data_IF_768047829845
#
_entry.id   IF_768047829845
#
_cell.length_a   1.000
_cell.length_b   1.000
_cell.length_c   1.000
_cell.angle_alpha   90.00
_cell.angle_beta   90.00
_cell.angle_gamma   90.00
#
_symmetry.space_group_name_H-M   'P 1'
#
loop_
_entity.id
_entity.type
_entity.pdbx_description
1 polymer ?
#
# COMPACT_ATOMS: atom_id res chain seq x y z
N UNK A 1 -37.74 12.93 -5.41
CA UNK A 1 -38.67 12.36 -5.92
C UNK A 1 -39.41 11.69 -4.86
N UNK A 2 -41.01 10.62 -5.05
CA UNK A 2 -41.09 9.74 -3.60
C UNK A 2 -41.33 8.40 -4.01
N UNK A 3 -41.03 7.31 -3.46
CA UNK A 3 -40.57 5.80 -3.98
C UNK A 3 -41.51 5.25 -2.01
N UNK A 4 -41.60 4.21 -2.59
CA UNK A 4 -41.96 3.21 -1.07
C UNK A 4 -40.90 2.08 -1.19
N UNK A 5 -40.32 2.31 0.38
CA UNK A 5 -39.95 0.83 0.34
C UNK A 5 -40.43 0.16 1.94
N UNK A 6 -40.86 -0.90 1.81
CA UNK A 6 -41.22 -1.84 2.89
C UNK A 6 -42.10 -1.00 3.55
N UNK A 7 -43.21 -0.36 2.89
CA UNK A 7 -44.51 0.26 3.44
C UNK A 7 -44.20 1.88 3.96
N UNK A 8 -42.98 2.25 3.87
CA UNK A 8 -42.46 3.54 4.26
C UNK A 8 -42.31 4.13 3.15
N UNK A 9 -42.54 5.74 3.00
CA UNK A 9 -42.78 6.12 1.96
C UNK A 9 -41.16 7.16 2.16
N UNK A 10 -40.40 7.38 1.26
CA UNK A 10 -39.38 8.05 1.26
C UNK A 10 -38.82 9.42 -0.03
N UNK A 11 -38.58 10.23 0.65
CA UNK A 11 -37.91 11.13 -0.56
C UNK A 11 -36.42 10.80 -0.55
N UNK A 12 -36.62 11.06 -1.99
CA UNK A 12 -34.97 11.10 -2.46
C UNK A 12 -34.59 11.95 -3.60
N UNK A 13 -33.64 12.12 -3.64
CA UNK A 13 -32.59 13.04 -5.05
C UNK A 13 -32.89 12.56 -6.23
N UNK A 14 -32.71 12.98 -7.31
CA UNK A 14 -32.51 12.55 -8.74
C UNK A 14 -31.21 11.64 -8.46
N UNK A 15 -31.56 10.58 -9.47
CA UNK A 15 -30.02 10.12 -10.01
C UNK A 15 -29.30 9.63 -8.52
N UNK A 16 -29.94 9.11 -7.45
CA UNK A 16 -29.28 7.99 -6.75
C UNK A 16 -29.68 6.86 -6.59
N UNK A 17 -29.28 5.61 -6.34
CA UNK A 17 -29.75 4.36 -6.62
C UNK A 17 -30.45 4.13 -5.06
N UNK A 18 -31.21 2.61 -5.70
CA UNK A 18 -32.30 2.50 -4.63
C UNK A 18 -31.56 2.20 -3.10
N UNK A 19 -30.36 1.60 -3.24
CA UNK A 19 -29.45 1.15 -2.11
C UNK A 19 -29.15 2.41 -1.18
N UNK A 20 -28.75 3.60 -2.40
CA UNK A 20 -28.23 4.94 -1.52
C UNK A 20 -29.71 4.86 -0.43
N UNK A 21 -30.98 5.05 -1.43
CA UNK A 21 -32.19 5.67 -0.69
C UNK A 21 -32.29 4.87 0.40
N UNK A 22 -32.49 3.53 0.59
CA UNK A 22 -32.54 2.35 2.14
C UNK A 22 -31.88 3.11 2.54
N UNK A 23 -30.69 3.28 2.38
CA UNK A 23 -29.13 3.56 3.46
C UNK A 23 -29.55 4.93 4.09
N UNK A 24 -30.39 5.93 3.73
CA UNK A 24 -30.45 7.25 4.02
C UNK A 24 -31.90 7.27 4.76
N UNK A 25 -32.46 5.88 4.33
CA UNK A 25 -33.66 6.10 5.41
C UNK A 25 -33.56 4.59 6.62
N UNK A 26 -32.53 4.24 6.73
CA UNK A 26 -32.27 3.54 7.72
C UNK A 26 -33.23 1.94 7.87
N UNK A 27 -32.99 1.53 6.36
CA UNK A 27 -33.58 0.47 5.82
C UNK A 27 -32.38 -0.36 5.52
N UNK A 28 -32.14 -1.28 5.63
CA UNK A 28 -30.90 -2.53 5.40
C UNK A 28 -31.49 -3.21 4.55
N UNK A 29 -30.70 -3.22 3.85
CA UNK A 29 -30.29 -4.04 2.39
C UNK A 29 -28.99 -4.85 2.04
N UNK A 30 -28.41 -5.96 2.63
CA UNK A 30 -27.07 -6.54 2.54
C UNK A 30 -26.28 -6.46 1.56
N UNK A 31 -25.39 -6.16 1.81
CA UNK A 31 -24.45 -6.55 0.55
C UNK A 31 -23.20 -6.73 0.86
N UNK A 32 -21.95 -7.63 0.35
CA UNK A 32 -20.60 -7.82 0.34
C UNK A 32 -19.97 -7.44 -0.80
N UNK A 33 -20.54 -6.81 -2.01
CA UNK A 33 -19.54 -6.46 -2.84
C UNK A 33 -19.39 -4.92 -3.58
N UNK A 34 -20.22 -4.12 -2.55
CA UNK A 34 -20.35 -2.89 -2.27
C UNK A 34 -20.03 -2.04 -2.04
N UNK A 35 -19.03 -0.88 -2.17
CA UNK A 35 -18.59 0.19 -1.66
C UNK A 35 -18.80 1.58 -2.32
N UNK A 36 -19.28 2.66 -1.25
CA UNK A 36 -19.37 3.96 -1.52
C UNK A 36 -18.41 4.63 -2.43
N UNK A 37 -17.29 4.15 -2.03
CA UNK A 37 -15.94 5.12 -3.43
C UNK A 37 -15.89 4.21 -4.19
N UNK A 38 -16.26 3.09 -4.76
CA UNK A 38 -16.45 2.68 -5.81
C UNK A 38 -17.94 2.70 -6.66
N UNK A 39 -17.87 2.63 -7.72
CA UNK A 39 -18.93 2.73 -8.85
C UNK A 39 -19.84 0.96 -8.81
N UNK A 40 -20.92 0.80 -8.74
CA UNK A 40 -22.00 -0.16 -8.60
C UNK A 40 -21.68 -1.25 -8.91
N UNK A 41 -21.23 -2.53 -8.41
CA UNK A 41 -20.87 -3.75 -9.22
C UNK A 41 -21.84 -4.58 -9.80
N UNK A 42 -22.72 -4.97 -8.48
CA UNK A 42 -23.92 -5.56 -8.18
C UNK A 42 -23.20 -7.56 -8.57
N UNK A 43 -21.84 -7.82 -8.39
CA UNK A 43 -21.43 -8.86 -8.29
C UNK A 43 -22.41 -10.01 -7.27
N UNK A 44 -22.31 -9.48 -6.13
CA UNK A 44 -23.01 -10.45 -4.86
C UNK A 44 -24.46 -10.83 -4.98
N UNK A 45 -25.19 -9.71 -5.76
CA UNK A 45 -26.85 -10.05 -5.61
C UNK A 45 -27.20 -10.19 -4.60
N UNK A 46 -26.51 -9.91 -3.47
CA UNK A 46 -27.53 -9.52 -2.16
C UNK A 46 -28.30 -8.71 -1.94
N UNK A 47 -28.49 -7.43 -2.25
CA UNK A 47 -29.07 -6.01 -2.92
C UNK A 47 -30.17 -6.42 -3.58
N UNK A 48 -30.29 -7.63 -4.12
CA UNK A 48 -31.55 -8.08 -4.74
C UNK A 48 -33.36 -7.38 -4.20
N UNK A 49 -33.78 -6.68 -4.67
CA UNK A 49 -35.45 -6.23 -4.06
C UNK A 49 -35.99 -6.52 -5.34
N UNK A 50 -37.39 -6.80 -4.96
CA UNK A 50 -38.67 -6.27 -6.03
C UNK A 50 -39.28 -5.36 -6.18
N UNK A 51 -39.08 -4.77 -7.06
CA UNK A 51 -39.60 -3.31 -7.38
C UNK A 51 -41.30 -3.82 -7.90
N UNK A 52 -41.95 -2.63 -8.22
CA UNK A 52 -43.04 -3.05 -8.87
C UNK A 52 -43.45 -1.56 -8.87
N UNK A 53 -43.89 -1.42 -10.99
CA UNK A 53 -43.59 -0.21 -11.20
C UNK A 53 -45.39 -0.11 -12.40
N UNK A 54 -46.00 0.42 -12.09
CA UNK A 54 -47.75 0.04 -13.16
C UNK A 54 -47.98 -1.27 -12.74
N UNK A 55 -48.29 -1.91 -11.89
CA UNK A 55 -48.49 -3.17 -11.76
C UNK A 55 -47.59 -4.41 -11.61
N UNK A 56 -46.33 -4.02 -12.52
CA UNK A 56 -45.54 -4.97 -13.17
C UNK A 56 -44.28 -5.01 -11.81
N UNK A 57 -44.09 -6.58 -11.78
CA UNK A 57 -43.24 -6.89 -10.44
C UNK A 57 -42.13 -7.26 -11.19
N UNK A 58 -41.17 -6.62 -10.59
CA UNK A 58 -39.49 -7.18 -11.07
C UNK A 58 -38.47 -7.63 -9.93
N UNK A 59 -37.98 -8.71 -10.17
CA UNK A 59 -36.43 -8.58 -9.35
C UNK A 59 -35.12 -7.76 -9.93
N UNK A 60 -34.53 -6.65 -9.17
CA UNK A 60 -33.85 -6.04 -9.64
C UNK A 60 -32.33 -5.61 -8.47
N UNK A 61 -30.85 -5.12 -9.09
CA UNK A 61 -30.46 -5.34 -7.78
C UNK A 61 -30.09 -3.59 -7.47
N UNK A 62 -30.34 -3.58 -5.89
CA UNK A 62 -30.64 -2.17 -5.72
C UNK A 62 -29.76 -1.08 -5.77
N UNK A 63 -28.31 -1.57 -5.74
CA UNK A 63 -26.97 -0.90 -5.88
C UNK A 63 -26.96 -0.34 -7.17
N UNK A 64 -27.65 -1.15 -8.03
CA UNK A 64 -27.28 -0.16 -9.65
C UNK A 64 -28.72 0.08 -10.19
N UNK A 65 -29.57 -0.22 -9.30
CA UNK A 65 -30.90 0.59 -9.94
C UNK A 65 -31.43 1.79 -9.32
N UNK A 66 -31.38 2.47 -10.67
CA UNK A 66 -32.00 4.67 -10.14
C UNK A 66 -33.16 4.12 -9.36
N UNK A 67 -33.21 4.86 -8.34
CA UNK A 67 -35.11 5.37 -7.87
C UNK A 67 -35.54 6.20 -8.74
N UNK A 68 -36.90 6.04 -8.81
CA UNK A 68 -37.65 6.60 -9.76
C UNK A 68 -38.56 6.90 -8.79
N UNK A 69 -39.58 8.14 -10.04
CA UNK A 69 -40.47 8.32 -8.81
C UNK A 69 -42.16 7.60 -8.82
N UNK A 70 -42.98 7.31 -7.86
CA UNK A 70 -43.84 6.43 -7.53
C UNK A 70 -43.47 4.97 -7.74
N UNK A 71 -42.07 4.28 -7.36
CA UNK A 71 -41.83 3.02 -7.59
C UNK A 71 -42.18 2.47 -5.58
N UNK A 72 -42.61 1.32 -6.10
CA UNK A 72 -42.41 0.44 -4.71
C UNK A 72 -42.04 -0.30 -4.81
N UNK A 73 -41.05 -0.39 -3.57
CA UNK A 73 -39.64 -1.12 -3.32
C UNK A 73 -40.30 -2.48 -2.18
N UNK A 74 -39.90 -3.57 -2.34
CA UNK A 74 -39.87 -4.78 -1.48
C UNK A 74 -38.92 -5.49 -1.27
N UNK A 75 -38.16 -5.04 0.08
CA UNK A 75 -36.35 -5.69 0.02
C UNK A 75 -36.87 -7.27 0.79
N UNK A 76 -37.75 -7.87 1.09
CA UNK A 76 -38.04 -9.22 1.70
C UNK A 76 -39.25 -9.83 1.66
N UNK A 77 -39.34 -9.44 0.42
CA UNK A 77 -40.06 -10.29 -0.93
C UNK A 77 -40.18 -11.77 -0.39
N UNK A 78 -41.30 -12.80 -0.92
CA UNK A 78 -40.86 -14.02 -0.49
C UNK A 78 -39.84 -14.79 -1.71
N UNK A 79 -40.07 -13.90 -3.18
CA UNK A 79 -39.13 -14.43 -3.84
C UNK A 79 -37.91 -13.68 -3.59
N UNK A 80 -37.63 -12.72 -2.64
CA UNK A 80 -36.46 -11.55 -2.52
C UNK A 80 -35.72 -12.70 -1.60
N UNK A 81 -36.74 -13.35 -0.30
CA UNK A 81 -35.84 -14.27 0.66
C UNK A 81 -35.22 -15.07 -0.21
N UNK A 82 -36.37 -15.66 -1.12
CA UNK A 82 -35.66 -17.19 -1.59
C UNK A 82 -34.34 -17.14 -2.42
N UNK A 83 -34.43 -16.19 -3.22
CA UNK A 83 -32.83 -15.33 -3.89
C UNK A 83 -31.73 -15.67 -3.00
N UNK A 84 -31.96 -14.71 -1.65
CA UNK A 84 -31.01 -14.22 -1.09
C UNK A 84 -30.54 -15.99 -0.18
N UNK A 85 -31.60 -16.65 0.06
CA UNK A 85 -31.09 -18.01 0.76
C UNK A 85 -30.04 -18.40 -0.21
N UNK A 86 -30.49 -18.75 -1.85
CA UNK A 86 -30.42 -19.37 -2.43
C UNK A 86 -28.56 -19.07 -3.04
N UNK A 87 -28.18 -17.73 -2.89
CA UNK A 87 -27.36 -16.94 -2.79
C UNK A 87 -26.50 -17.63 -2.02
N UNK A 88 -26.79 -17.17 -0.80
CA UNK A 88 -26.24 -17.64 0.72
C UNK A 88 -25.26 -18.56 0.38
N UNK A 89 -26.42 -20.04 0.34
CA UNK A 89 -25.87 -21.50 0.00
C UNK A 89 -24.92 -21.19 -0.93
N UNK A 90 -25.23 -20.99 -2.01
CA UNK A 90 -23.44 -20.83 -2.63
C UNK A 90 -22.56 -20.33 -2.26
N UNK A 91 -22.32 -19.21 -1.56
CA UNK A 91 -21.20 -17.75 -0.99
C UNK A 91 -21.17 -19.44 0.32
N UNK A 92 -21.51 -19.61 0.89
CA UNK A 92 -21.27 -20.47 2.04
C UNK A 92 -20.53 -21.85 1.71
N UNK A 93 -21.33 -22.39 0.29
CA UNK A 93 -20.80 -23.48 -0.33
C UNK A 93 -19.12 -23.33 -0.74
N UNK A 94 -19.26 -22.27 -1.26
CA UNK A 94 -17.83 -21.67 -1.54
C UNK A 94 -16.66 -21.36 -0.30
N UNK A 95 -16.97 -20.47 0.77
CA UNK A 95 -16.70 -20.06 1.45
C UNK A 95 -16.93 -20.25 2.82
N UNK A 96 -16.81 -21.67 3.53
CA UNK A 96 -17.54 -21.64 4.96
C UNK A 96 -17.12 -21.98 5.91
N UNK A 97 -15.67 -20.93 6.09
CA UNK A 97 -15.61 -20.73 7.16
C UNK A 97 -15.10 -19.05 7.21
N UNK A 98 -15.60 -18.39 6.23
CA UNK A 98 -15.68 -16.90 6.43
C UNK A 98 -16.60 -16.29 7.03
N UNK A 99 -16.19 -15.57 8.13
CA UNK A 99 -17.36 -15.34 9.73
C UNK A 99 -18.47 -14.88 8.68
N UNK A 100 -18.34 -13.71 7.71
CA UNK A 100 -18.90 -13.04 7.68
C UNK A 100 -20.28 -13.48 7.02
N UNK A 101 -20.07 -14.28 5.91
CA UNK A 101 -20.62 -15.78 5.02
C UNK A 101 -21.80 -16.21 6.32
N UNK A 102 -21.25 -16.95 7.39
CA UNK A 102 -21.57 -17.32 7.83
C UNK A 102 -22.29 -16.70 8.84
N UNK A 103 -22.54 -15.36 9.15
CA UNK A 103 -23.15 -14.56 9.62
C UNK A 103 -24.31 -14.53 9.34
N UNK A 104 -24.24 -13.76 7.59
CA UNK A 104 -25.52 -13.57 7.08
C UNK A 104 -26.41 -14.74 6.63
N UNK A 105 -26.00 -16.00 6.33
CA UNK A 105 -26.10 -17.24 6.53
C UNK A 105 -27.21 -17.25 7.31
N UNK A 106 -27.15 -17.43 8.73
CA UNK A 106 -27.59 -17.09 9.82
C UNK A 106 -28.77 -16.47 10.15
N UNK A 107 -28.59 -14.94 9.60
CA UNK A 107 -29.58 -14.17 9.21
C UNK A 107 -31.02 -14.78 8.58
N UNK A 108 -30.74 -15.39 7.96
CA UNK A 108 -31.47 -16.19 6.81
C UNK A 108 -32.06 -17.67 7.40
N UNK A 109 -31.76 -18.26 8.38
CA UNK A 109 -32.03 -19.49 8.82
C UNK A 109 -31.48 -20.63 7.96
N UNK A 110 -30.12 -20.35 7.85
CA UNK A 110 -28.97 -21.04 6.97
C UNK A 110 -28.52 -21.99 7.55
N UNK A 111 -28.37 -23.00 7.64
CA UNK A 111 -27.63 -24.18 9.14
C UNK A 111 -26.28 -24.48 7.92
N UNK A 112 -26.96 -25.15 6.95
CA UNK A 112 -25.76 -25.75 5.99
C UNK A 112 -25.92 -25.31 5.10
N UNK A 113 -25.11 -25.24 3.64
CA UNK A 113 -25.59 -25.19 2.28
C UNK A 113 -25.80 -26.75 2.11
N UNK A 114 -26.96 -26.33 0.79
CA UNK A 114 -27.44 -27.63 0.37
C UNK A 114 -26.44 -28.48 -0.93
N UNK A 115 -25.46 -27.69 -1.13
CA UNK A 115 -24.37 -27.69 -1.84
C UNK A 115 -23.11 -28.39 -1.02
N UNK A 116 -22.39 -28.71 -2.34
CA UNK A 116 -21.10 -29.36 -1.63
C UNK A 116 -19.97 -28.13 -1.71
N UNK A 117 -19.82 -28.16 -0.36
CA UNK A 117 -18.58 -27.25 0.45
C UNK A 117 -17.49 -27.26 -0.60
N UNK A 118 -16.66 -26.57 -0.71
CA UNK A 118 -15.76 -25.73 -1.29
C UNK A 118 -14.58 -25.42 -0.46
N UNK A 119 -13.29 -25.13 -0.14
CA UNK A 119 -12.49 -24.88 0.80
C UNK A 119 -12.11 -23.41 0.34
N UNK A 120 -12.78 -22.76 -0.55
CA UNK A 120 -12.07 -21.21 -0.91
C UNK A 120 -12.54 -19.95 0.08
N UNK A 121 -11.60 -18.93 0.65
CA UNK A 121 -11.63 -18.14 0.75
C UNK A 121 -12.70 -16.44 0.01
N UNK A 122 -12.45 -16.72 -1.08
CA UNK A 122 -13.09 -15.30 -2.32
C UNK A 122 -14.00 -15.80 -2.12
N UNK A 123 -14.87 -14.75 -2.15
CA UNK A 123 -15.89 -15.23 -2.84
C UNK A 123 -16.13 -14.31 -4.06
N UNK A 124 -14.50 -13.44 -4.67
CA UNK A 124 -14.95 -13.11 -6.34
C UNK A 124 -15.63 -11.64 -6.65
N UNK A 125 -15.94 -10.81 -5.13
CA UNK A 125 -16.33 -10.14 -5.32
C UNK A 125 -16.01 -8.28 -6.08
N UNK A 126 -14.63 -8.83 -6.30
CA UNK A 126 -13.81 -7.56 -7.24
C UNK A 126 -13.42 -6.61 -6.10
N UNK A 127 -14.14 -6.17 -4.88
CA UNK A 127 -13.39 -5.17 -4.30
C UNK A 127 -12.31 -4.74 -4.00
N UNK A 128 -11.38 -5.49 -3.77
CA UNK A 128 -10.10 -5.46 -3.94
C UNK A 128 -9.04 -5.27 -4.73
N UNK A 129 -9.36 -5.57 -6.02
CA UNK A 129 -8.85 -5.60 -7.59
C UNK A 129 -9.21 -3.74 -7.72
N UNK A 130 -10.25 -3.62 -8.00
CA UNK A 130 -11.17 -2.30 -7.67
C UNK A 130 -10.78 -1.54 -6.91
N UNK A 131 -10.44 -1.47 -5.44
CA UNK A 131 -9.76 -0.18 -5.05
C UNK A 131 -8.34 -0.08 -5.15
N UNK A 132 -7.40 -1.69 -5.52
CA UNK A 132 -6.16 -1.17 -6.17
C UNK A 132 -5.87 -0.52 -7.45
N UNK A 133 -6.85 -0.35 -8.54
CA UNK A 133 -7.23 0.20 -9.42
C UNK A 133 -7.83 1.71 -10.04
N UNK A 134 -8.92 1.54 -9.23
CA UNK A 134 -9.54 2.84 -9.21
C UNK A 134 -9.61 4.08 -7.93
N UNK A 135 -8.99 3.49 -6.83
CA UNK A 135 -8.61 4.65 -5.70
C UNK A 135 -7.18 4.77 -5.73
N UNK A 136 -6.36 3.49 -5.18
CA UNK A 136 -5.00 3.54 -5.05
C UNK A 136 -4.06 3.97 -6.71
N UNK A 137 -4.66 3.35 -7.95
CA UNK A 137 -4.07 3.67 -8.81
C UNK A 137 -2.93 2.92 -9.45
N UNK A 138 -2.68 1.90 -8.69
CA UNK A 138 -1.30 0.87 -8.68
C UNK A 138 -1.71 -0.57 -8.98
N UNK A 139 -3.13 -0.72 -9.25
CA UNK A 139 -3.43 -2.22 -10.09
C UNK A 139 -2.56 -3.22 -9.54
N UNK A 140 -1.77 -3.65 -8.30
CA UNK A 140 -1.17 -4.94 -8.18
C UNK A 140 -1.64 -5.89 -8.39
N UNK A 141 -3.10 -6.23 -8.37
CA UNK A 141 -3.96 -7.06 -8.40
C UNK A 141 -5.14 -7.16 -8.71
N UNK A 142 -5.28 -8.60 -9.84
CA UNK A 142 -6.10 -8.46 -11.16
C UNK A 142 -7.26 -9.49 -10.79
N UNK A 143 -8.55 -9.41 -11.07
CA UNK A 143 -9.52 -10.97 -12.06
C UNK A 143 -8.84 -11.91 -12.90
N UNK A 144 -8.42 -12.89 -12.65
CA UNK A 144 -7.98 -13.84 -13.70
C UNK A 144 -8.96 -15.20 -14.14
N UNK A 145 -8.14 -15.55 -15.24
CA UNK A 145 -9.13 -16.74 -15.39
C UNK A 145 -10.59 -16.55 -15.84
N UNK A 146 -11.44 -17.48 -16.49
CA UNK A 146 -12.92 -17.48 -17.02
C UNK A 146 -13.64 -18.44 -16.14
N UNK A 147 -14.71 -18.15 -16.26
CA UNK A 147 -15.76 -19.41 -16.02
C UNK A 147 -15.28 -19.91 -14.54
N UNK A 148 -15.65 -21.46 -13.92
CA UNK A 148 -14.81 -22.03 -12.61
C UNK A 148 -13.59 -21.90 -12.43
N UNK A 149 -12.66 -21.12 -13.58
CA UNK A 149 -11.47 -21.16 -12.91
C UNK A 149 -10.91 -20.05 -12.07
N UNK A 150 -12.31 -19.30 -12.51
CA UNK A 150 -12.03 -17.45 -12.33
C UNK A 150 -11.35 -17.29 -10.59
N UNK A 151 -10.54 -16.49 -10.51
CA UNK A 151 -9.36 -15.85 -9.50
C UNK A 151 -9.34 -14.91 -9.26
N UNK A 152 -8.88 -14.44 -8.42
CA UNK A 152 -7.90 -13.20 -8.17
C UNK A 152 -6.57 -13.09 -7.75
N UNK A 153 -5.57 -13.04 -8.38
CA UNK A 153 -4.34 -12.83 -8.15
C UNK A 153 -3.34 -11.22 -8.48
N UNK A 154 -2.15 -11.68 -7.90
CA UNK A 154 -1.50 -10.78 -9.30
C UNK A 154 -0.65 -11.14 -10.53
N UNK A 155 -0.53 -10.64 -11.67
CA UNK A 155 -0.05 -10.97 -12.79
C UNK A 155 0.84 -12.30 -12.15
N UNK A 156 0.40 -12.88 -13.67
CA UNK A 156 1.33 -14.86 -13.57
C UNK A 156 1.29 -15.55 -12.29
N UNK A 157 0.84 -14.93 -11.42
CA UNK A 157 0.85 -15.73 -10.01
C UNK A 157 2.03 -15.50 -9.18
N UNK A 158 3.16 -14.67 -9.65
CA UNK A 158 4.16 -14.05 -8.99
C UNK A 158 4.02 -13.07 -8.23
N UNK A 159 4.94 -12.74 -7.30
CA UNK A 159 5.23 -11.87 -6.34
C UNK A 159 4.87 -10.81 -7.21
N UNK A 160 3.76 -9.48 -6.14
CA UNK A 160 3.76 -8.34 -6.81
C UNK A 160 4.81 -7.53 -6.96
N UNK A 161 5.64 -7.23 -7.61
CA UNK A 161 6.39 -5.77 -7.98
C UNK A 161 5.64 -4.34 -7.50
N UNK A 162 4.56 -4.05 -7.55
CA UNK A 162 3.62 -3.29 -8.16
C UNK A 162 2.89 -2.84 -6.96
N UNK A 163 2.68 -3.67 -5.70
CA UNK A 163 2.66 -3.45 -4.41
C UNK A 163 3.12 -2.73 -3.59
N UNK A 164 2.31 -1.71 -3.22
CA UNK A 164 2.76 -0.40 -1.90
C UNK A 164 2.63 -1.22 -0.76
N UNK A 165 2.35 -2.14 -0.73
CA UNK A 165 1.78 -2.53 0.84
C UNK A 165 0.95 -1.45 1.86
N UNK A 166 -0.18 -0.95 0.75
CA UNK A 166 -1.15 0.46 1.30
C UNK A 166 -2.31 -0.15 2.19
N UNK A 167 -2.81 -1.93 1.79
CA UNK A 167 -3.52 -2.21 3.06
C UNK A 167 -4.91 -1.94 2.48
N UNK A 168 -5.28 -1.19 1.36
CA UNK A 168 -6.63 -1.15 1.14
C UNK A 168 -7.99 -2.01 0.58
N UNK A 169 -6.84 -2.99 -0.45
CA UNK A 169 -7.19 -4.52 -0.27
C UNK A 169 -7.90 -5.01 0.44
N UNK A 170 -6.99 -5.52 1.44
CA UNK A 170 -7.83 -5.84 3.00
C UNK A 170 -8.68 -5.62 3.56
N UNK A 171 -8.39 -4.14 3.74
CA UNK A 171 -9.36 -3.31 4.27
C UNK A 171 -11.31 -3.45 4.10
N UNK A 172 -11.07 -3.63 2.57
CA UNK A 172 -12.61 -3.66 1.97
C UNK A 172 -12.71 -5.40 1.74
N UNK A 173 -11.89 -5.98 2.41
CA UNK A 173 -12.57 -7.24 1.57
C UNK A 173 -12.94 -7.78 2.67
N UNK A 174 -14.52 -8.49 2.33
CA UNK A 174 -15.73 -9.20 2.89
C UNK A 174 -15.24 -10.41 3.79
N UNK A 175 -14.24 -10.60 3.41
CA UNK A 175 -13.64 -11.94 3.85
C UNK A 175 -12.14 -11.89 4.09
N UNK A 176 -11.12 -13.43 4.55
CA UNK A 176 -10.01 -13.46 4.92
C UNK A 176 -8.91 -13.87 3.65
N UNK A 177 -9.48 -13.55 2.91
CA UNK A 177 -8.96 -14.18 1.02
C UNK A 177 -7.59 -13.31 0.78
N UNK A 178 -7.57 -12.13 1.04
CA UNK A 178 -6.49 -11.19 0.65
C UNK A 178 -5.18 -11.10 1.78
N UNK A 179 -5.87 -11.24 2.87
CA UNK A 179 -4.68 -11.44 3.83
C UNK A 179 -4.00 -12.81 3.95
N UNK A 180 -4.47 -13.82 3.45
CA UNK A 180 -3.81 -15.29 3.35
C UNK A 180 -2.74 -15.38 2.01
N UNK A 181 -3.36 -14.05 1.16
CA UNK A 181 -2.32 -14.41 -0.47
C UNK A 181 -1.03 -14.17 -0.28
N UNK A 182 -0.06 -15.07 -1.13
CA UNK A 182 0.96 -15.10 -0.82
C UNK A 182 1.77 -14.02 -2.01
N UNK A 183 1.12 -13.59 -3.41
CA UNK A 183 1.89 -12.40 -3.97
C UNK A 183 1.99 -11.37 -3.94
N UNK A 184 0.64 -11.03 -3.25
CA UNK A 184 0.03 -9.44 -2.53
C UNK A 184 0.88 -9.48 -0.87
N UNK A 185 1.22 -8.04 -0.10
CA UNK A 185 1.56 -8.40 1.00
C UNK A 185 1.15 -6.83 1.57
N UNK A 186 -0.68 -6.50 1.56
CA UNK A 186 -0.90 -5.89 2.32
C UNK A 186 -0.61 -5.40 3.66
N UNK A 187 -0.50 -4.32 3.98
CA UNK A 187 0.05 -4.07 5.69
C UNK A 187 -1.35 -2.84 6.17
N UNK A 188 -2.29 -3.40 6.78
CA UNK A 188 -2.96 -2.57 7.64
C UNK A 188 -2.65 -1.67 9.17
N UNK A 189 -2.82 -1.15 9.57
CA UNK A 189 -2.63 -0.12 10.82
C UNK A 189 -2.36 -1.21 11.62
N UNK A 190 -3.14 -2.47 11.98
CA UNK A 190 -2.94 -3.27 13.05
C UNK A 190 -1.61 -3.92 12.37
N UNK A 191 -1.47 -4.53 11.85
CA UNK A 191 -0.41 -5.48 11.25
C UNK A 191 0.82 -4.56 10.89
N UNK A 192 0.92 -3.20 10.94
CA UNK A 192 1.98 -2.19 11.13
C UNK A 192 2.95 -1.89 12.65
N UNK A 193 1.82 -2.38 13.72
CA UNK A 193 2.12 -2.14 15.04
C UNK A 193 2.41 -4.09 15.15
N UNK A 194 1.82 -5.21 14.98
CA UNK A 194 2.63 -5.87 14.79
C UNK A 194 4.12 -6.30 14.76
N UNK A 195 3.95 -6.02 13.48
CA UNK A 195 5.54 -5.90 12.80
C UNK A 195 6.37 -5.04 13.60
N UNK A 196 6.19 -3.80 14.40
CA UNK A 196 6.82 -3.20 14.94
C UNK A 196 7.50 -4.07 16.30
N UNK A 197 5.88 -4.47 16.53
CA UNK A 197 6.17 -5.43 18.07
C UNK A 197 7.93 -6.54 17.79
N UNK A 198 7.47 -7.10 16.88
CA UNK A 198 8.31 -8.33 16.28
C UNK A 198 9.30 -8.27 16.49
N UNK A 199 9.58 -6.99 15.02
CA UNK A 199 10.75 -7.15 14.52
C UNK A 199 12.38 -6.00 15.09
N UNK A 200 11.41 -4.93 15.94
CA UNK A 200 11.98 -3.47 16.41
C UNK A 200 12.38 -4.04 18.25
N UNK A 201 13.40 -2.93 18.52
CA UNK A 201 13.69 -2.98 20.15
C UNK A 201 13.47 -2.24 20.63
N UNK A 202 12.98 -0.67 20.03
CA UNK A 202 13.18 0.38 20.64
C UNK A 202 12.25 1.10 21.38
N UNK A 203 11.89 2.22 21.56
CA UNK A 203 11.05 2.50 22.42
C UNK A 203 9.80 3.11 21.64
N UNK A 204 8.20 3.00 22.11
CA UNK A 204 7.39 3.35 20.67
C UNK A 204 7.45 4.81 21.28
N UNK A 205 7.72 5.64 19.63
CA UNK A 205 6.99 7.32 20.25
C UNK A 205 6.01 7.24 19.16
N UNK A 206 5.45 8.61 18.97
CA UNK A 206 4.06 8.47 18.74
C UNK A 206 4.11 8.82 16.97
N UNK A 207 4.86 10.26 17.00
CA UNK A 207 5.46 10.53 15.91
C UNK A 207 6.41 9.43 14.72
N UNK A 208 7.45 9.31 15.34
CA UNK A 208 8.35 8.47 14.55
C UNK A 208 8.10 6.60 14.72
N UNK A 209 7.21 6.62 15.57
CA UNK A 209 7.51 4.91 15.54
C UNK A 209 8.72 4.27 16.72
N UNK A 210 8.87 3.01 16.63
CA UNK A 210 9.90 2.40 17.46
C UNK A 210 11.41 2.99 17.03
N UNK A 211 12.06 3.60 18.47
CA UNK A 211 13.38 3.70 18.12
C UNK A 211 14.19 3.93 19.24
N UNK A 212 15.55 3.52 18.99
CA UNK A 212 16.28 3.64 20.14
C UNK A 212 16.89 4.61 20.39
N UNK A 213 17.86 5.33 18.88
CA UNK A 213 18.65 6.40 19.08
C UNK A 213 18.34 7.27 17.58
N UNK A 214 18.06 8.93 18.13
CA UNK A 214 17.98 9.70 17.18
C UNK A 214 19.11 10.47 16.66
N UNK A 215 19.94 10.35 16.16
CA UNK A 215 21.04 11.09 15.50
C UNK A 215 21.37 11.65 14.16
N UNK A 216 22.24 12.88 13.69
CA UNK A 216 22.24 13.62 12.64
C UNK A 216 23.83 13.03 12.57
N UNK A 217 23.99 11.81 10.95
CA UNK A 217 25.47 11.72 11.12
C UNK A 217 26.10 12.23 9.91
N UNK A 218 27.13 12.32 9.61
CA UNK A 218 28.02 12.65 8.57
C UNK A 218 29.26 11.62 8.60
N UNK A 219 29.77 11.46 7.70
CA UNK A 219 30.55 9.87 7.58
C UNK A 219 31.78 11.03 6.15
N UNK A 220 32.60 10.42 6.00
CA UNK A 220 33.77 10.65 4.82
C UNK A 220 33.56 10.23 3.78
N UNK A 221 32.03 9.84 3.59
CA UNK A 221 31.76 9.22 1.86
C UNK A 221 30.93 10.15 1.57
N UNK A 222 31.48 10.59 0.28
CA UNK A 222 30.23 11.50 -0.09
C UNK A 222 28.74 11.12 -0.57
N UNK A 223 27.87 11.45 -0.37
CA UNK A 223 26.54 10.73 -0.24
C UNK A 223 25.50 12.52 -1.13
N UNK A 224 24.42 11.57 -1.48
CA UNK A 224 23.39 12.61 -1.26
C UNK A 224 23.20 13.84 0.05
N UNK A 225 23.20 13.27 1.36
CA UNK A 225 23.47 13.76 2.31
C UNK A 225 24.54 13.19 3.46
N UNK A 226 24.53 12.83 4.75
CA UNK A 226 25.49 12.76 5.33
C UNK A 226 26.10 11.48 4.91
N UNK A 227 26.13 10.47 3.49
CA UNK A 227 26.51 9.42 2.98
C UNK A 227 26.64 8.52 4.24
N UNK A 228 25.42 7.66 5.41
CA UNK A 228 25.29 7.19 5.92
C UNK A 228 25.02 6.04 5.18
N UNK A 229 23.89 5.74 4.44
CA UNK A 229 23.14 4.39 4.23
C UNK A 229 24.16 3.82 3.33
N UNK A 230 25.07 4.69 2.87
CA UNK A 230 26.19 3.79 1.58
C UNK A 230 27.27 3.44 2.33
N UNK A 231 27.66 4.38 3.81
CA UNK A 231 28.81 4.05 5.10
C UNK A 231 28.42 2.39 5.78
N UNK A 232 27.55 2.04 5.65
CA UNK A 232 26.79 1.16 6.50
C UNK A 232 27.18 -0.16 5.53
N UNK A 233 26.33 0.54 4.32
CA UNK A 233 26.38 -0.56 3.47
C UNK A 233 28.23 -1.18 3.27
N UNK A 234 28.70 -0.65 2.77
CA UNK A 234 30.24 -0.58 2.36
C UNK A 234 30.58 -1.18 3.63
N UNK A 235 30.86 -0.53 4.78
CA UNK A 235 31.43 -1.24 6.22
C UNK A 235 30.72 -2.57 6.47
N UNK A 236 29.88 -2.79 6.48
CA UNK A 236 29.20 -4.54 6.13
C UNK A 236 29.88 -5.10 5.85
N UNK A 237 29.48 -4.61 4.34
CA UNK A 237 30.50 -6.08 3.33
C UNK A 237 32.10 -6.53 3.58
N UNK A 238 32.30 -4.84 3.58
CA UNK A 238 33.88 -5.08 4.04
C UNK A 238 33.99 -5.90 5.27
N UNK A 239 33.21 -5.66 6.59
CA UNK A 239 33.88 -6.47 7.58
C UNK A 239 32.91 -8.19 7.64
N UNK A 240 32.51 -8.80 6.37
CA UNK A 240 31.74 -9.46 5.96
C UNK A 240 30.40 -9.71 7.27
N UNK A 241 29.44 -8.72 7.63
CA UNK A 241 28.88 -8.89 8.55
C UNK A 241 27.40 -8.61 7.41
N UNK A 242 27.41 -8.64 6.35
CA UNK A 242 26.50 -8.67 5.31
C UNK A 242 26.90 -9.14 3.92
N UNK A 243 26.20 -10.14 3.37
CA UNK A 243 26.93 -11.13 2.42
C UNK A 243 26.24 -10.61 1.12
N UNK A 244 25.51 -9.83 1.03
CA UNK A 244 25.37 -8.73 0.02
C UNK A 244 23.86 -7.78 0.53
N UNK A 245 23.68 -6.77 -0.40
CA UNK A 245 22.96 -5.08 -0.44
C UNK A 245 21.94 -5.64 -1.89
N UNK A 246 21.09 -5.18 -1.40
CA UNK A 246 19.62 -4.47 -2.53
C UNK A 246 19.53 -2.98 -2.31
N UNK A 247 20.36 -2.75 -3.35
CA UNK A 247 20.50 -0.90 -3.45
C UNK A 247 19.76 -0.36 -5.16
N UNK A 248 19.47 0.95 -5.37
CA UNK A 248 18.92 1.29 -6.20
C UNK A 248 19.81 2.31 -7.02
N UNK A 249 20.52 1.89 -8.39
CA UNK A 249 21.41 2.15 -9.04
C UNK A 249 20.28 2.85 -10.31
N UNK A 250 21.23 4.34 -10.99
CA UNK A 250 20.80 4.68 -12.38
C UNK A 250 21.73 4.92 -13.16
N UNK A 251 21.92 4.13 -14.20
CA UNK A 251 23.09 4.28 -15.36
C UNK A 251 22.60 5.36 -16.52
N UNK A 252 23.45 6.21 -16.88
CA UNK A 252 22.75 7.43 -18.17
C UNK A 252 22.14 6.20 -19.36
N UNK A 253 20.54 6.97 -19.56
CA UNK A 253 20.29 6.41 -20.62
C UNK A 253 19.18 5.09 -19.98
N UNK A 254 18.89 4.81 -19.00
CA UNK A 254 18.03 3.70 -18.22
C UNK A 254 17.71 4.29 -16.92
N UNK A 255 16.50 4.24 -17.15
CA UNK A 255 15.17 3.45 -15.46
C UNK A 255 16.43 3.63 -14.51
N UNK A 256 16.27 3.89 -13.22
CA UNK A 256 16.73 3.16 -12.10
C UNK A 256 15.78 2.00 -11.67
N UNK A 257 16.57 1.27 -11.51
CA UNK A 257 17.13 -0.05 -11.52
C UNK A 257 17.21 -0.71 -9.99
N UNK A 258 16.95 -1.68 -9.32
CA UNK A 258 17.42 -2.28 -8.20
C UNK A 258 18.64 -3.06 -8.52
N UNK A 259 19.82 -3.34 -7.81
CA UNK A 259 20.88 -4.55 -8.24
C UNK A 259 21.15 -5.11 -7.19
N UNK A 260 21.94 -6.02 -6.64
CA UNK A 260 22.20 -6.94 -6.42
C UNK A 260 23.83 -6.16 -5.84
N UNK A 261 24.60 -5.93 -4.78
CA UNK A 261 25.36 -5.51 -4.53
C UNK A 261 26.20 -6.51 -3.47
N UNK A 262 27.43 -7.24 -3.92
CA UNK A 262 28.00 -8.18 -3.13
C UNK A 262 29.99 -7.80 -2.39
N UNK A 263 29.77 -6.15 -3.58
CA UNK A 263 31.41 -5.77 -2.83
C UNK A 263 31.27 -4.54 -2.55
N UNK A 264 32.16 -3.49 -1.94
CA UNK A 264 32.08 -2.20 -1.16
C UNK A 264 31.76 -1.39 -2.54
N UNK A 265 32.47 -1.44 -3.65
CA UNK A 265 32.71 -0.59 -4.76
C UNK A 265 31.37 -0.87 -5.23
N UNK A 266 30.13 -1.83 -6.00
CA UNK A 266 29.06 -1.41 -5.78
C UNK A 266 27.93 -0.62 -5.32
N UNK A 267 28.12 -0.45 -3.59
CA UNK A 267 27.24 0.45 -2.93
C UNK A 267 27.84 1.71 -3.67
N UNK A 268 29.30 1.93 -3.39
CA UNK A 268 29.04 3.22 -4.25
C UNK A 268 28.66 3.28 -5.57
N UNK A 269 27.93 3.08 -6.60
CA UNK A 269 27.40 3.59 -7.38
C UNK A 269 25.91 3.61 -7.06
N UNK A 270 25.49 3.13 -6.25
CA UNK A 270 24.12 3.55 -5.53
C UNK A 270 23.84 4.55 -4.83
N UNK A 271 24.93 5.92 -4.71
CA UNK A 271 24.66 6.82 -4.20
C UNK A 271 23.44 8.11 -5.05
N UNK A 272 23.32 8.85 -4.02
CA UNK A 272 22.53 10.07 -4.30
C UNK A 272 21.04 9.01 -4.60
N UNK A 273 19.84 9.79 -4.16
CA UNK A 273 18.64 9.75 -4.20
C UNK A 273 18.07 10.07 -5.57
N UNK A 274 17.30 8.81 -6.24
CA UNK A 274 16.89 8.78 -7.21
C UNK A 274 14.89 9.07 -7.13
N UNK A 275 14.18 9.75 -7.12
CA UNK A 275 13.25 10.01 -6.79
C UNK A 275 11.82 9.03 -7.45
N UNK A 276 12.15 7.75 -7.38
CA UNK A 276 11.39 6.99 -8.26
C UNK A 276 11.38 5.84 -7.61
N UNK A 277 10.18 4.91 -8.30
CA UNK A 277 9.83 3.73 -7.25
C UNK A 277 10.36 2.64 -7.85
N UNK A 278 11.35 1.45 -7.37
CA UNK A 278 12.01 0.52 -8.16
C UNK A 278 11.83 -0.70 -7.12
N UNK A 279 10.90 -1.29 -7.36
CA UNK A 279 10.74 -2.77 -6.72
C UNK A 279 11.93 -3.38 -6.31
N UNK A 280 12.41 -3.61 -5.22
CA UNK A 280 13.50 -4.26 -4.41
C UNK A 280 13.40 -5.77 -4.17
N UNK A 281 12.13 -5.67 -4.51
CA UNK A 281 11.58 -8.05 -3.70
C UNK A 281 12.27 -8.57 -4.93
N UNK A 282 12.21 -8.54 -6.21
CA UNK A 282 12.93 -9.39 -6.86
C UNK A 282 14.79 -9.44 -7.15
N UNK A 283 14.83 -8.53 -6.36
CA UNK A 283 16.52 -8.77 -5.87
C UNK A 283 16.98 -9.27 -4.48
N UNK A 284 15.86 -9.07 -3.97
CA UNK A 284 15.58 -9.86 -2.64
C UNK A 284 15.80 -11.12 -3.00
N UNK A 285 15.09 -11.66 -3.45
CA UNK A 285 13.88 -13.19 -4.24
C UNK A 285 15.94 -14.01 -4.30
N UNK A 286 16.28 -13.10 -5.41
CA UNK A 286 17.59 -13.53 -5.99
C UNK A 286 18.54 -13.80 -5.32
N UNK A 287 19.14 -12.49 -4.40
CA UNK A 287 19.32 -12.85 -3.30
C UNK A 287 19.86 -14.28 -2.57
N UNK A 288 18.66 -14.32 -2.14
CA UNK A 288 17.90 -15.31 -1.10
C UNK A 288 18.14 -16.93 -1.91
N UNK A 289 17.92 -16.88 -3.03
CA UNK A 289 18.30 -17.95 -4.19
C UNK A 289 19.43 -18.54 -4.68
N UNK A 290 20.36 -17.42 -4.47
CA UNK A 290 21.82 -17.67 -4.48
C UNK A 290 22.35 -18.27 -2.98
N UNK A 291 21.86 -18.09 -2.51
CA UNK A 291 22.48 -18.31 -0.46
C UNK A 291 22.76 -17.48 0.17
N UNK A 292 22.61 -16.61 0.10
CA UNK A 292 22.81 -14.99 0.68
C UNK A 292 22.08 -15.27 1.84
N UNK A 293 22.43 -15.10 3.28
CA UNK A 293 22.03 -15.04 4.33
C UNK A 293 21.33 -13.58 5.01
N UNK A 294 22.65 -13.06 5.08
CA UNK A 294 22.89 -11.72 5.73
C UNK A 294 22.71 -10.47 4.44
N UNK A 295 21.35 -10.11 4.31
CA UNK A 295 21.31 -9.24 3.61
C UNK A 295 20.61 -7.96 3.93
N UNK A 296 21.27 -6.90 3.63
CA UNK A 296 20.58 -5.33 3.52
C UNK A 296 19.92 -5.20 2.25
N UNK A 297 18.86 -4.45 2.76
CA UNK A 297 17.61 -3.97 1.68
C UNK A 297 17.90 -2.34 2.17
N UNK A 298 17.97 -1.36 0.95
CA UNK A 298 17.65 -0.01 0.96
C UNK A 298 16.97 0.06 0.44
N UNK A 299 15.23 0.95 1.47
CA UNK A 299 14.39 0.99 0.35
C UNK A 299 13.29 2.14 0.88
N UNK A 300 12.75 3.07 0.61
CA UNK A 300 11.31 3.83 0.56
C UNK A 300 10.40 3.25 1.40
N UNK A 301 9.72 3.78 2.16
CA UNK A 301 8.53 3.15 3.56
C UNK A 301 7.62 2.32 2.51
N UNK A 302 7.16 2.46 1.32
CA UNK A 302 6.50 1.37 0.94
C UNK A 302 7.56 0.23 0.39
N UNK A 303 8.92 0.08 0.31
CA UNK A 303 9.05 -0.73 -0.13
C UNK A 303 9.90 -1.57 1.40
N UNK A 304 10.12 -1.14 2.22
CA UNK A 304 10.39 -1.48 3.51
C UNK A 304 9.20 -2.66 4.19
N UNK A 305 8.23 -1.96 4.12
CA UNK A 305 6.71 -2.54 4.64
C UNK A 305 6.15 -3.67 3.69
N UNK A 306 6.51 -3.58 2.37
CA UNK A 306 6.87 -4.78 1.70
C UNK A 306 7.46 -5.99 1.79
N UNK A 307 8.66 -5.63 2.23
CA UNK A 307 9.81 -6.65 2.65
C UNK A 307 9.53 -7.19 4.45
N UNK A 308 8.85 -6.20 5.04
CA UNK A 308 8.36 -6.63 6.28
C UNK A 308 7.35 -7.70 6.12
N UNK A 309 6.59 -7.35 5.50
CA UNK A 309 5.42 -8.66 5.16
C UNK A 309 5.13 -9.64 4.48
N UNK A 310 6.61 -9.53 3.82
CA UNK A 310 7.11 -10.64 3.10
C UNK A 310 7.90 -11.55 4.35
N UNK A 311 8.25 -10.89 5.13
CA UNK A 311 9.02 -11.84 5.90
C UNK A 311 8.96 -12.10 7.01
N UNK A 312 7.24 -11.95 7.87
CA UNK A 312 6.56 -12.16 8.49
C UNK A 312 5.75 -13.29 7.85
N UNK A 313 5.54 -14.45 6.22
CA UNK A 313 5.03 -14.99 6.23
C UNK A 313 6.05 -15.86 4.94
N UNK A 314 6.14 -15.54 3.75
CA UNK A 314 6.50 -16.11 2.65
C UNK A 314 7.99 -16.17 3.21
N UNK A 315 9.21 -15.26 3.74
CA UNK A 315 10.38 -15.18 3.54
C UNK A 315 11.16 -16.24 4.58
N UNK A 316 9.98 -16.22 5.41
CA UNK A 316 10.72 -16.83 6.93
C UNK A 316 10.20 -18.40 6.73
N UNK A 317 9.42 -18.99 5.85
CA UNK A 317 9.03 -20.08 5.09
C UNK A 317 9.97 -20.82 4.34
N UNK A 318 9.96 -20.01 2.99
CA UNK A 318 10.90 -20.04 2.04
C UNK A 318 12.45 -20.13 1.98
N UNK A 319 13.20 -19.45 2.91
CA UNK A 319 14.43 -18.89 3.26
C UNK A 319 14.40 -18.72 4.55
N UNK A 320 14.16 -20.04 5.67
CA UNK A 320 14.77 -19.78 7.06
C UNK A 320 15.83 -19.95 7.33
N UNK A 321 15.90 -18.89 8.47
CA UNK A 321 17.12 -18.71 9.18
C UNK A 321 17.98 -17.29 8.01
N UNK A 322 17.00 -16.99 7.06
CA UNK A 322 17.64 -15.39 6.34
C UNK A 322 17.78 -14.43 8.09
N UNK A 323 19.00 -13.73 7.42
CA UNK A 323 19.19 -12.26 8.43
C UNK A 323 18.99 -10.93 7.96
N UNK A 324 17.28 -10.37 7.16
CA UNK A 324 17.39 -9.23 6.07
C UNK A 324 17.31 -8.38 7.14
N UNK A 325 18.28 -7.69 7.31
CA UNK A 325 18.61 -6.26 7.63
C UNK A 325 17.20 -4.81 6.40
N UNK A 326 17.11 -4.04 7.06
CA UNK A 326 16.17 -2.91 6.40
C UNK A 326 16.44 -1.69 6.70
N UNK A 327 17.38 -0.92 5.73
CA UNK A 327 17.64 0.30 5.61
C UNK A 327 16.45 1.44 4.75
N UNK A 328 15.25 2.08 5.58
CA UNK A 328 14.58 2.67 5.10
C UNK A 328 15.09 4.21 4.94
N UNK A 329 14.53 4.60 3.31
CA UNK A 329 14.79 5.56 2.97
C UNK A 329 13.83 6.69 4.00
N UNK A 330 13.96 8.06 4.18
CA UNK A 330 12.82 8.91 4.31
C UNK A 330 11.98 8.98 2.78
N UNK A 331 10.91 9.12 2.78
CA UNK A 331 10.54 9.59 1.33
C UNK A 331 8.88 10.13 1.60
N UNK A 332 8.87 11.55 0.87
CA UNK A 332 7.36 12.26 1.13
C UNK A 332 6.94 11.76 -0.39
N UNK A 333 6.95 11.57 -1.39
CA UNK A 333 6.94 11.71 -2.53
C UNK A 333 7.94 10.69 -3.65
N UNK A 334 6.99 9.86 -4.57
CA UNK A 334 7.88 9.29 -5.84
C UNK A 334 7.30 9.62 -6.63
N UNK A 335 7.93 10.28 -8.01
CA UNK A 335 7.85 10.20 -9.43
C UNK A 335 7.81 8.73 -10.52
N UNK A 336 7.15 8.83 -11.41
CA UNK A 336 7.43 8.13 -12.60
C UNK A 336 8.37 9.23 -13.18
N UNK A 337 9.80 8.09 -13.48
CA UNK A 337 11.17 8.92 -14.13
C UNK A 337 11.02 9.52 -15.56
N UNK A 338 9.81 8.95 -16.48
CA UNK A 338 9.79 9.61 -17.73
C UNK A 338 8.78 10.73 -17.65
N UNK A 339 7.86 10.50 -16.84
CA UNK A 339 7.10 11.88 -16.73
C UNK A 339 7.78 12.87 -16.01
N UNK A 340 8.80 12.31 -15.07
CA UNK A 340 9.08 13.60 -14.60
C UNK A 340 10.10 14.28 -15.63
N UNK A 341 10.99 13.78 -16.11
CA UNK A 341 11.64 13.78 -16.92
C UNK A 341 11.24 15.21 -17.81
N UNK A 342 10.41 14.43 -18.49
CA UNK A 342 9.44 15.34 -19.21
C UNK A 342 8.84 16.76 -18.79
N UNK A 343 8.80 16.77 -17.69
CA UNK A 343 8.07 17.42 -16.63
C UNK A 343 8.82 18.95 -16.42
N UNK A 344 10.70 17.90 -16.15
CA UNK A 344 10.92 18.98 -16.24
C UNK A 344 12.13 19.68 -16.78
N UNK A 345 12.20 19.04 -18.41
CA UNK A 345 12.44 20.06 -18.95
C UNK A 345 11.37 21.01 -19.79
N UNK A 346 10.16 20.46 -19.37
CA UNK A 346 9.14 21.62 -19.79
C UNK A 346 9.31 23.06 -18.75
N UNK A 347 9.57 22.68 -17.35
CA UNK A 347 9.32 23.99 -16.64
C UNK A 347 11.27 24.53 -16.46
N UNK A 348 12.01 23.63 -16.58
CA UNK A 348 13.46 24.47 -16.00
C UNK A 348 14.24 24.23 -17.73
N UNK A 349 13.76 23.60 -18.73
CA UNK A 349 14.50 23.52 -19.57
C UNK A 349 15.75 22.94 -19.65
N UNK A 350 16.24 21.84 -19.12
CA UNK A 350 17.11 20.96 -19.01
C UNK A 350 16.51 19.33 -19.19
N UNK A 351 17.78 18.42 -19.47
CA UNK A 351 17.15 17.33 -19.32
C UNK A 351 17.61 16.76 -18.13
N UNK A 352 16.69 16.06 -17.35
CA UNK A 352 17.03 15.29 -16.29
C UNK A 352 18.26 13.96 -16.01
N UNK A 353 19.02 13.82 -17.61
CA UNK A 353 19.75 12.55 -17.77
C UNK A 353 21.24 13.44 -17.27
N UNK A 354 21.25 15.05 -17.34
CA UNK A 354 22.71 15.86 -17.17
C UNK A 354 22.72 16.29 -15.55
N UNK A 355 21.68 15.90 -15.03
CA UNK A 355 21.86 15.83 -13.39
C UNK A 355 22.96 15.58 -12.54
N UNK A 356 23.65 16.26 -11.93
CA UNK A 356 24.55 16.02 -11.26
C UNK A 356 24.22 15.03 -10.15
N UNK A 357 23.37 16.17 -9.48
CA UNK A 357 22.39 16.01 -8.35
C UNK A 357 21.34 16.77 -8.37
N UNK A 358 20.49 15.80 -7.56
CA UNK A 358 18.74 16.34 -7.44
C UNK A 358 18.41 16.65 -6.07
N UNK A 359 17.92 17.71 -5.61
CA UNK A 359 17.32 17.55 -4.08
C UNK A 359 16.48 18.12 -3.85
N UNK A 360 15.44 17.66 -2.95
CA UNK A 360 13.86 18.35 -2.47
C UNK A 360 14.26 18.98 -1.17
N UNK A 361 14.50 20.15 -0.79
CA UNK A 361 14.19 21.13 -0.25
C UNK A 361 13.63 22.26 0.45
N UNK A 362 12.71 22.34 1.30
CA UNK A 362 12.17 23.33 1.72
C UNK A 362 10.97 23.81 0.77
N UNK A 363 10.32 22.71 0.46
CA UNK A 363 9.32 22.81 -0.84
C UNK A 363 9.74 22.88 -2.30
N UNK A 364 11.43 23.13 -2.59
CA UNK A 364 11.77 23.19 -3.88
C UNK A 364 12.60 21.88 -4.41
N UNK A 365 12.28 22.07 -5.66
CA UNK A 365 13.34 20.55 -6.36
C UNK A 365 14.20 21.32 -7.21
N UNK A 366 15.50 21.13 -6.55
CA UNK A 366 16.36 21.67 -7.35
C UNK A 366 17.39 20.39 -8.20
N UNK A 367 17.72 20.93 -9.15
CA UNK A 367 18.91 20.22 -10.04
C UNK A 367 19.99 20.95 -10.04
N UNK A 368 21.06 20.39 -9.92
CA UNK A 368 22.44 21.12 -10.24
C UNK A 368 23.05 20.02 -11.40
N UNK A 369 23.73 20.92 -12.75
CA UNK A 369 24.24 20.48 -13.76
C UNK A 369 25.57 21.27 -13.60
N UNK A 370 26.77 20.82 -13.07
CA UNK A 370 27.46 21.76 -13.07
C UNK A 370 27.69 22.22 -11.91
N UNK A 371 28.20 23.75 -12.54
CA UNK A 371 28.43 25.29 -11.29
C UNK A 371 26.75 25.67 -11.53
N UNK A 372 25.87 25.21 -12.32
CA UNK A 372 24.44 26.42 -12.42
C UNK A 372 23.35 25.09 -11.10
N UNK A 373 22.29 25.73 -10.99
CA UNK A 373 21.47 25.24 -9.86
C UNK A 373 19.85 25.81 -10.54
N UNK A 374 19.44 24.81 -11.04
CA UNK A 374 17.77 25.14 -11.56
C UNK A 374 16.74 24.53 -10.56
N UNK A 375 16.00 25.40 -10.31
CA UNK A 375 15.07 25.14 -9.36
C UNK A 375 13.60 25.22 -9.56
N UNK A 376 12.64 24.54 -9.39
CA UNK A 376 11.33 24.68 -9.41
C UNK A 376 10.18 24.26 -7.96
N UNK A 377 8.81 24.68 -8.12
CA UNK A 377 8.33 24.34 -6.66
C UNK A 377 7.70 22.81 -7.05
N UNK A 378 7.82 22.17 -6.21
CA UNK A 378 7.08 21.06 -5.94
C UNK A 378 5.72 20.67 -6.22
N UNK A 379 5.07 21.81 -5.82
CA UNK A 379 4.13 21.99 -5.94
C UNK A 379 3.59 21.82 -8.36
N UNK A 380 4.36 22.31 -8.59
CA UNK A 380 4.49 22.19 -9.99
C UNK A 380 4.54 20.49 -10.82
N UNK A 381 4.82 19.72 -9.47
CA UNK A 381 5.40 18.53 -10.17
C UNK A 381 4.46 17.13 -9.54
N UNK A 382 2.54 18.03 -8.95
CA UNK A 382 1.99 16.90 -8.34
C UNK A 382 1.26 16.41 -9.47
N UNK A 383 1.17 16.59 -10.81
CA UNK A 383 0.38 15.71 -11.78
C UNK A 383 1.24 14.42 -11.95
N UNK A 384 2.71 14.95 -11.54
CA UNK A 384 3.60 13.69 -12.43
C UNK A 384 3.76 12.65 -10.83
N UNK A 385 3.32 12.92 -9.68
CA UNK A 385 3.76 12.36 -8.66
C UNK A 385 2.58 10.79 -8.92
N UNK A 386 3.30 9.64 -8.51
CA UNK A 386 3.66 8.57 -8.63
C UNK A 386 1.83 7.67 -8.32
N UNK A 387 0.95 7.28 -8.58
CA UNK A 387 -0.13 6.72 -7.88
C UNK A 387 0.17 5.92 -6.41
N UNK A 388 -0.82 6.16 -5.74
CA UNK A 388 -0.47 5.57 -4.11
C UNK A 388 0.31 6.29 -3.67
N UNK A 389 1.09 6.88 -3.57
CA UNK A 389 1.47 7.89 -3.23
C UNK A 389 1.06 8.86 -1.57
N UNK A 390 -0.18 9.04 -2.34
CA UNK A 390 -1.36 10.01 -1.54
C UNK A 390 -1.73 8.86 -0.38
N UNK A 391 -2.23 7.44 -0.95
CA UNK A 391 -2.31 6.73 0.25
C UNK A 391 -1.28 6.21 1.48
N UNK A 392 0.13 6.76 1.12
CA UNK A 392 1.13 6.45 2.10
C UNK A 392 1.34 7.37 3.49
N UNK A 393 1.10 7.33 4.18
CA UNK A 393 1.33 8.09 5.63
C UNK A 393 2.47 7.66 6.02
N UNK A 394 3.62 6.92 5.89
CA UNK A 394 4.90 6.88 6.11
C UNK A 394 5.87 7.57 5.91
N UNK A 395 6.55 8.70 6.51
CA UNK A 395 7.17 9.43 6.00
C UNK A 395 8.92 8.95 6.39
N UNK A 396 9.10 8.07 7.17
CA UNK A 396 10.47 8.04 8.24
C UNK A 396 10.97 6.08 7.88
N UNK A 397 10.07 6.00 7.17
CA UNK A 397 10.02 4.38 7.26
C UNK A 397 9.97 3.53 8.53
N UNK A 398 8.93 3.20 9.04
CA UNK A 398 8.81 3.06 10.49
C UNK A 398 9.16 1.29 10.94
N UNK A 399 9.50 0.55 9.80
CA UNK A 399 9.39 -0.57 10.06
C UNK A 399 10.79 -1.23 9.61
N UNK A 400 11.62 -0.08 9.17
CA UNK A 400 12.96 -0.23 9.28
C UNK A 400 13.69 -0.46 10.38
N UNK A 401 14.99 -1.36 10.20
CA UNK A 401 16.01 -1.59 10.87
C UNK A 401 16.46 -0.28 11.55
N UNK A 402 17.17 0.82 10.60
CA UNK A 402 17.48 1.62 10.71
C UNK A 402 17.08 2.56 9.90
N UNK A 403 16.46 3.92 9.85
CA UNK A 403 15.83 5.06 8.94
C UNK A 403 16.70 6.03 8.88
N UNK A 404 16.64 6.81 7.72
CA UNK A 404 17.63 8.10 7.27
C UNK A 404 17.52 8.45 6.61
N UNK A 405 17.31 9.79 6.50
CA UNK A 405 16.55 10.81 5.61
C UNK A 405 17.92 12.56 5.77
N UNK A 406 17.56 13.03 5.07
CA UNK A 406 17.95 15.03 5.33
C UNK A 406 17.02 15.77 6.40
N UNK A 407 16.10 15.18 6.77
CA UNK A 407 15.43 16.18 7.66
C UNK A 407 15.51 16.20 8.94
N UNK A 408 15.32 17.31 9.39
CA UNK A 408 16.37 17.52 10.99
C UNK A 408 17.28 17.79 11.34
N UNK A 409 18.53 17.11 10.00
CA UNK A 409 19.35 17.34 10.14
C UNK A 409 20.48 18.85 9.60
N UNK A 410 21.63 19.16 10.02
CA UNK A 410 22.20 20.60 9.00
C UNK A 410 22.50 19.87 7.60
N UNK A 411 22.87 20.84 6.62
CA UNK A 411 23.39 20.73 5.31
C UNK A 411 24.46 19.71 5.59
N UNK A 412 24.48 18.51 4.40
CA UNK A 412 25.69 17.51 4.54
C UNK A 412 25.97 16.37 5.62
N UNK A 413 24.54 16.52 6.43
CA UNK A 413 24.16 15.60 7.45
C UNK A 413 22.97 14.67 7.07
N UNK A 414 23.02 13.58 7.76
CA UNK A 414 21.79 12.16 7.64
C UNK A 414 20.95 12.65 8.97
N UNK A 415 19.94 12.64 9.24
CA UNK A 415 18.78 12.29 10.18
C UNK A 415 19.20 10.81 10.35
N UNK A 416 19.45 9.96 11.12
CA UNK A 416 19.11 8.60 11.30
C UNK A 416 18.68 8.37 12.59
N UNK A 417 18.21 7.30 12.92
CA UNK A 417 16.91 6.66 13.63
C UNK A 417 17.37 4.97 13.33
N UNK A 418 17.61 4.70 14.37
CA UNK A 418 18.25 3.32 14.75
C UNK A 418 16.74 2.88 15.74
N UNK A 419 16.31 1.39 15.05
CA UNK A 419 15.19 1.09 15.72
C UNK A 419 15.06 -0.39 15.97
N UNK A 420 15.95 -1.38 15.35
CA UNK A 420 16.62 -2.49 16.12
C UNK A 420 18.16 -2.75 16.70
N UNK A 421 18.19 -3.29 17.23
CA UNK A 421 19.59 -4.12 17.83
C UNK A 421 20.68 -4.43 16.73
N UNK A 422 20.08 -4.84 15.41
CA UNK A 422 20.81 -4.86 14.40
C UNK A 422 20.98 -3.69 13.47
N UNK A 423 20.15 -2.88 12.95
CA UNK A 423 20.57 -1.67 13.04
C UNK A 423 21.32 -0.84 14.27
N UNK A 424 21.53 -1.05 15.00
CA UNK A 424 22.49 -0.86 15.87
C UNK A 424 24.07 -1.08 15.75
N UNK A 425 23.91 -2.40 15.47
CA UNK A 425 25.35 -3.40 15.15
C UNK A 425 25.98 -2.63 14.03
N UNK A 426 24.85 -2.31 12.92
CA UNK A 426 25.58 -1.85 11.62
C UNK A 426 25.81 -0.20 11.65
N UNK A 427 25.45 0.64 12.81
CA UNK A 427 25.70 2.03 12.77
C UNK A 427 26.63 2.07 13.43
N UNK A 428 27.15 1.30 14.54
CA UNK A 428 28.54 1.25 15.64
C UNK A 428 29.53 0.60 14.59
N UNK A 429 29.02 0.16 13.19
CA UNK A 429 30.23 -0.55 12.73
C UNK A 429 30.95 0.66 11.76
N UNK A 430 30.45 1.78 11.95
CA UNK A 430 31.01 3.33 10.88
C UNK A 430 31.62 4.06 11.54
N UNK A 431 32.48 4.48 11.49
CA UNK A 431 32.89 5.79 11.95
C UNK A 431 31.73 6.94 11.32
N UNK A 432 30.97 7.96 12.08
CA UNK A 432 30.53 8.98 11.54
C UNK A 432 30.49 10.25 13.17
N UNK A 433 30.69 11.63 12.28
CA UNK A 433 30.52 12.72 13.18
C UNK A 433 28.82 13.20 13.68
N UNK A 434 28.82 12.71 14.98
CA UNK A 434 26.91 12.71 15.60
C UNK A 434 26.91 14.22 15.97
N UNK A 435 25.76 14.96 15.28
CA UNK A 435 25.30 16.28 16.27
C UNK A 435 23.98 15.93 16.63
N UNK A 436 23.20 16.82 17.14
CA UNK A 436 22.00 16.45 17.44
C UNK A 436 20.35 16.96 16.46
N UNK A 437 19.66 16.23 16.05
CA UNK A 437 18.73 15.80 15.09
C UNK A 437 17.31 17.34 15.66
N UNK A 438 17.02 17.85 15.06
CA UNK A 438 15.89 18.54 15.24
C UNK A 438 14.01 17.70 15.09
N UNK A 439 14.16 17.34 15.86
CA UNK A 439 13.27 15.96 16.36
C UNK A 439 11.63 16.76 15.59
N UNK A 440 11.73 18.05 16.10
CA UNK A 440 9.82 18.76 15.74
C UNK A 440 9.97 18.87 14.22
N UNK A 441 11.27 19.64 13.33
CA UNK A 441 10.96 19.76 11.64
C UNK A 441 10.36 18.12 11.55
N UNK A 442 11.06 16.95 11.78
CA UNK A 442 10.62 15.71 11.41
C UNK A 442 9.34 15.15 11.32
N UNK A 443 8.66 15.14 13.10
CA UNK A 443 7.54 15.09 13.35
C UNK A 443 6.83 16.03 12.45
N UNK A 444 7.35 16.83 12.24
CA UNK A 444 6.05 17.77 11.12
C UNK A 444 5.61 17.36 9.88
N UNK A 445 6.92 16.99 9.12
CA UNK A 445 6.72 15.96 8.02
C UNK A 445 5.85 15.03 8.34
N UNK A 446 6.24 14.51 9.31
CA UNK A 446 5.29 12.70 9.61
C UNK A 446 4.02 13.36 9.23
N UNK A 447 3.53 14.46 10.21
CA UNK A 447 2.08 14.17 10.63
C UNK A 447 1.99 15.22 9.40
N UNK A 448 2.17 15.88 8.58
CA UNK A 448 1.92 16.58 7.80
C UNK A 448 1.66 15.35 6.15
N UNK A 449 2.47 14.02 5.97
CA UNK A 449 2.43 12.63 5.25
C UNK A 449 0.80 11.88 5.64
N UNK A 450 0.91 11.91 7.61
CA UNK A 450 -0.20 11.12 7.91
C UNK A 450 -1.43 11.55 7.27
N UNK A 451 -1.85 13.16 8.03
CA UNK A 451 -2.99 13.54 7.42
C UNK A 451 -3.04 13.77 5.78
N UNK A 452 -2.36 13.66 4.93
CA UNK A 452 -2.82 13.50 3.61
C UNK A 452 -3.24 12.04 3.16
N UNK A 453 -2.48 10.97 4.10
CA UNK A 453 -3.20 9.73 3.47
C UNK A 453 -4.45 9.48 4.36
N UNK A 454 -4.57 10.10 5.64
CA UNK A 454 -6.08 10.12 6.54
C UNK A 454 -7.32 10.55 5.30
N UNK A 455 -6.54 11.40 5.01
CA UNK A 455 -7.46 12.28 3.61
C UNK A 455 -8.06 10.71 2.63
N UNK A 456 -6.98 10.35 1.96
CA UNK A 456 -6.89 9.55 0.77
C UNK A 456 -7.71 8.48 1.29
N UNK A 457 -7.58 7.71 2.82
CA UNK A 457 -7.87 6.57 3.06
C UNK A 457 -9.50 6.79 3.77
N UNK A 458 -9.88 8.09 3.96
CA UNK A 458 -11.18 8.42 4.08
C UNK A 458 -12.51 7.88 3.62
N UNK A 459 -12.31 7.77 2.20
CA UNK A 459 -12.92 7.67 1.23
C UNK A 459 -13.01 5.97 1.36
N UNK A 460 -11.87 5.27 1.58
CA UNK A 460 -11.56 3.79 2.05
C UNK A 460 -12.80 3.38 3.16
N UNK A 461 -12.57 3.91 4.04
CA UNK A 461 -12.78 3.87 5.30
C UNK A 461 -14.52 4.08 5.66
N UNK A 462 -15.41 5.05 4.70
CA UNK A 462 -16.32 5.29 4.77
C UNK A 462 -17.43 4.25 4.44
N UNK A 463 -16.89 2.87 4.17
CA UNK A 463 -17.78 1.85 3.29
C UNK A 463 -17.77 0.88 4.61
N UNK A 464 -17.01 1.13 5.67
CA UNK A 464 -16.91 -0.59 6.79
C UNK A 464 -17.43 -0.20 7.69
N UNK A 465 -18.27 1.13 7.58
CA UNK A 465 -19.23 0.87 8.85
C UNK A 465 -20.81 0.41 8.79
#
# INVERSE_FOLDING_TARGET
MRLTIDDRVVEADRSITILEVARRADIHIPTLCYHPALEPYGACRLCSVEIEKRGRKKIVSACNYLAEDGLVVRTRSPAVIDLRKMILELLLARCPKEGRILELARDYGIEAPRFEPDNERCILCGLCTRVCAELVGVSAINTINRGVERGVDAPFGDLSEDCIACGSCALVCPTSAITEMRNVFPVTTEMSREIEDEYLDGVRDEDLGVLFHLIAGRTSVAGQDGGVATSIIKAGLEKGVLDAAVVVVKRRGSNPEAVLVDEATGAMQARGTKYSRVSVISQLCRALREGKKRIAVVGTPCQIRSVRRLQKGYLDREFPGSDIVLIGLFCFESFDYADLRSRINVILGIDLEDADRIQISKGRYEVSIGEETYSCSVKDLQDVVREGCQMCGDFVSRLADISIGSVGSPDGYSTVIVRSRRGKVLLDGIEFEGVQVNRDEVAKLVSMKRRRAERSFARVLEGLG
#
